data_IF_414304947606
#
_entry.id   IF_414304947606
#
_cell.length_a   1.000
_cell.length_b   1.000
_cell.length_c   1.000
_cell.angle_alpha   90.00
_cell.angle_beta   90.00
_cell.angle_gamma   90.00
#
_symmetry.space_group_name_H-M   'P 1'
#
loop_
_entity.id
_entity.type
_entity.pdbx_description
1 polymer ?
#
# COMPACT_ATOMS: atom_id res chain seq x y z
N UNK A 1 -20.19 0.01 -23.75
CA UNK A 1 -19.96 -1.21 -24.27
C UNK A 1 -20.43 -1.81 -23.34
N UNK A 2 -21.72 -2.49 -23.31
CA UNK A 2 -22.15 -3.30 -21.21
C UNK A 2 -21.01 -4.60 -21.94
N UNK A 3 -20.95 -5.05 -20.95
CA UNK A 3 -20.09 -6.31 -20.13
C UNK A 3 -21.09 -7.09 -20.08
N UNK A 4 -21.39 -8.23 -20.58
CA UNK A 4 -22.42 -9.44 -19.58
C UNK A 4 -21.41 -10.85 -19.35
N UNK A 5 -19.91 -10.50 -19.20
CA UNK A 5 -19.68 -11.52 -18.21
C UNK A 5 -19.80 -12.22 -16.78
N UNK A 6 -20.01 -12.87 -16.69
CA UNK A 6 -20.10 -13.39 -15.28
C UNK A 6 -19.66 -12.72 -14.31
N UNK A 7 -20.05 -12.07 -13.49
CA UNK A 7 -18.88 -11.01 -12.54
C UNK A 7 -19.72 -11.37 -10.72
N UNK A 8 -18.41 -12.28 -10.14
CA UNK A 8 -17.83 -13.12 -9.23
C UNK A 8 -17.83 -12.56 -7.93
N UNK A 9 -18.04 -12.57 -6.88
CA UNK A 9 -17.98 -11.85 -5.37
C UNK A 9 -17.45 -13.14 -4.49
N UNK A 10 -16.66 -12.57 -3.47
CA UNK A 10 -16.27 -13.57 -2.71
C UNK A 10 -17.26 -14.81 -2.18
N UNK A 11 -18.43 -14.36 -2.10
CA UNK A 11 -19.69 -14.73 -1.52
C UNK A 11 -19.89 -16.11 -2.63
N UNK A 12 -19.94 -16.03 -4.02
CA UNK A 12 -20.03 -17.06 -5.01
C UNK A 12 -19.45 -18.13 -4.88
N UNK A 13 -18.26 -18.07 -4.19
CA UNK A 13 -16.90 -19.05 -4.52
C UNK A 13 -16.08 -19.91 -3.25
N UNK A 14 -15.71 -21.23 -3.18
CA UNK A 14 -14.99 -21.71 -2.15
C UNK A 14 -13.78 -22.46 -2.76
N UNK A 15 -12.80 -22.95 -1.88
CA UNK A 15 -11.28 -23.17 -2.49
C UNK A 15 -11.97 -24.60 -2.11
N UNK A 16 -11.65 -25.34 -3.43
CA UNK A 16 -11.57 -27.04 -3.28
C UNK A 16 -10.66 -27.18 -2.75
N UNK A 17 -10.48 -28.49 -1.40
CA UNK A 17 -9.67 -28.86 -1.07
C UNK A 17 -8.56 -29.72 -1.58
N UNK A 18 -7.34 -29.84 -1.76
CA UNK A 18 -6.33 -31.00 -2.33
C UNK A 18 -5.76 -31.62 -1.42
N UNK A 19 -5.21 -33.03 -1.85
CA UNK A 19 -3.95 -33.54 -1.08
C UNK A 19 -3.20 -32.78 -0.78
N UNK A 20 -2.61 -32.53 0.71
CA UNK A 20 -1.70 -31.62 1.24
C UNK A 20 -0.64 -32.90 2.07
N UNK A 21 0.73 -32.69 2.24
CA UNK A 21 1.87 -33.34 3.24
C UNK A 21 1.84 -32.43 4.35
N UNK A 22 1.53 -31.56 4.18
CA UNK A 22 0.96 -30.86 6.18
C UNK A 22 0.60 -31.52 6.69
N UNK A 23 0.81 -31.50 8.27
CA UNK A 23 0.61 -32.27 9.32
C UNK A 23 -0.67 -30.97 10.26
N UNK A 24 0.37 -29.90 10.20
CA UNK A 24 -0.26 -28.59 11.03
C UNK A 24 -0.23 -27.32 10.67
N UNK A 25 -1.46 -26.69 10.61
CA UNK A 25 -1.34 -25.19 10.50
C UNK A 25 -0.31 -24.47 10.71
N UNK A 26 0.60 -24.57 11.92
CA UNK A 26 2.05 -23.92 12.06
C UNK A 26 2.84 -24.23 10.73
N UNK A 27 2.94 -25.29 10.37
CA UNK A 27 3.89 -25.59 8.93
C UNK A 27 3.59 -24.87 8.07
N UNK A 28 2.65 -23.55 7.81
CA UNK A 28 2.48 -23.12 6.72
C UNK A 28 2.72 -21.81 7.09
N UNK A 29 3.69 -21.03 5.81
CA UNK A 29 4.46 -19.88 5.87
C UNK A 29 3.51 -18.83 5.13
N UNK A 30 3.33 -17.86 5.90
CA UNK A 30 2.58 -16.72 5.38
C UNK A 30 3.35 -15.70 4.34
N UNK A 31 4.77 -15.74 5.12
CA UNK A 31 5.15 -14.71 4.48
C UNK A 31 5.68 -14.48 3.41
N UNK A 32 5.77 -13.76 2.05
CA UNK A 32 5.58 -13.71 0.66
C UNK A 32 7.17 -12.11 0.61
N UNK A 33 8.04 -12.62 -0.33
CA UNK A 33 9.30 -11.96 -0.68
C UNK A 33 8.40 -11.47 -2.08
N UNK A 34 8.70 -10.18 -2.62
CA UNK A 34 8.36 -9.59 -3.71
C UNK A 34 9.45 -8.63 -4.16
N UNK A 35 9.59 -8.46 -5.54
CA UNK A 35 10.38 -7.27 -5.88
C UNK A 35 9.76 -6.63 -7.03
N UNK A 36 9.45 -5.66 -6.50
CA UNK A 36 8.50 -4.60 -7.45
C UNK A 36 9.44 -3.79 -8.76
N UNK A 37 8.39 -4.02 -9.53
CA UNK A 37 8.93 -3.73 -11.26
C UNK A 37 9.64 -2.42 -11.15
N UNK A 38 8.95 -1.21 -11.02
CA UNK A 38 9.36 0.20 -11.36
C UNK A 38 10.49 0.22 -10.11
N UNK A 39 9.72 0.22 -8.53
CA UNK A 39 11.47 0.99 -7.72
C UNK A 39 12.10 -0.09 -7.46
N UNK A 40 12.20 -0.76 -8.09
CA UNK A 40 13.68 -2.06 -7.57
C UNK A 40 13.30 -2.72 -6.39
N UNK A 41 12.46 -2.05 -5.75
CA UNK A 41 12.52 -2.75 -3.87
C UNK A 41 12.16 -3.98 -3.64
N UNK A 42 13.09 -4.83 -2.72
CA UNK A 42 12.82 -6.16 -2.49
C UNK A 42 11.84 -6.13 -1.25
N UNK A 43 10.68 -6.75 -1.26
CA UNK A 43 9.83 -6.49 0.68
C UNK A 43 9.35 -8.44 0.91
N UNK A 44 9.46 -8.59 2.07
CA UNK A 44 9.37 -9.59 2.95
C UNK A 44 8.78 -9.47 3.76
N UNK A 45 7.41 -10.03 3.80
CA UNK A 45 6.12 -10.17 5.17
C UNK A 45 5.10 -10.96 4.47
N UNK A 46 3.98 -10.67 5.80
CA UNK A 46 2.91 -11.19 5.45
C UNK A 46 2.19 -10.08 4.77
N UNK A 47 1.58 -10.23 3.25
CA UNK A 47 0.29 -9.65 2.49
C UNK A 47 -0.31 -9.29 2.90
N UNK A 48 -0.91 -8.60 4.43
CA UNK A 48 -2.11 -8.07 4.41
C UNK A 48 -1.50 -6.33 4.82
N UNK A 49 -2.90 -5.25 4.54
CA UNK A 49 -2.29 -4.02 4.36
C UNK A 49 -3.28 -3.39 5.41
N UNK A 50 -3.52 -2.77 6.28
CA UNK A 50 -4.44 -1.95 7.19
C UNK A 50 -4.99 -0.53 6.62
N UNK A 51 -6.24 -0.72 6.00
CA UNK A 51 -6.26 0.29 4.73
C UNK A 51 -6.49 1.66 5.24
N UNK A 52 -6.22 2.85 4.35
CA UNK A 52 -5.50 3.93 4.76
C UNK A 52 -7.01 5.11 5.22
N UNK A 53 -8.36 4.70 6.06
CA UNK A 53 -8.85 5.53 6.55
C UNK A 53 -8.72 6.20 8.14
N UNK A 54 -8.68 7.18 8.31
CA UNK A 54 -8.72 7.72 9.69
C UNK A 54 -9.09 6.84 11.24
N UNK A 55 -9.48 6.12 10.91
CA UNK A 55 -10.45 5.02 11.95
C UNK A 55 -9.16 3.52 11.83
N UNK A 56 -8.06 3.01 11.20
CA UNK A 56 -7.94 1.99 10.72
C UNK A 56 -6.06 2.21 10.63
N UNK A 57 -6.18 3.36 9.64
CA UNK A 57 -4.45 3.35 9.35
C UNK A 57 -3.87 4.31 10.14
N UNK A 58 -3.72 4.10 11.71
CA UNK A 58 -3.48 4.71 12.61
C UNK A 58 -1.80 4.38 12.77
N UNK A 59 -1.27 5.66 13.41
CA UNK A 59 -0.25 5.59 13.96
C UNK A 59 0.21 3.75 15.05
N UNK A 60 -0.75 3.93 15.89
CA UNK A 60 -1.12 2.95 16.82
C UNK A 60 -0.94 1.63 16.00
N UNK A 61 -1.96 1.74 15.21
CA UNK A 61 -2.18 0.43 14.45
C UNK A 61 -0.67 -0.14 13.67
N UNK A 62 -0.18 1.13 12.77
CA UNK A 62 1.34 0.32 12.25
C UNK A 62 2.39 -0.01 13.17
N UNK A 63 2.27 0.58 14.39
CA UNK A 63 3.40 -0.25 15.49
C UNK A 63 2.92 -1.35 16.08
N UNK A 64 1.50 -2.02 16.15
CA UNK A 64 1.10 -2.88 16.37
C UNK A 64 1.33 -4.22 15.29
N UNK A 65 0.86 -3.97 14.13
CA UNK A 65 0.90 -4.68 12.58
C UNK A 65 2.42 -5.32 12.68
N UNK A 66 3.18 -4.55 12.72
CA UNK A 66 4.25 -4.47 12.29
C UNK A 66 5.11 -5.67 12.96
N UNK A 67 4.64 -5.75 14.45
CA UNK A 67 5.38 -7.19 15.04
C UNK A 67 4.95 -8.48 14.65
N UNK A 68 4.04 -8.38 12.96
CA UNK A 68 3.40 -9.79 12.19
C UNK A 68 4.02 -9.28 11.23
N UNK A 69 5.16 -8.61 10.95
CA UNK A 69 5.60 -8.49 8.87
C UNK A 69 4.42 -7.48 8.19
N UNK A 70 3.36 -7.54 9.18
CA UNK A 70 2.26 -6.58 8.09
C UNK A 70 2.28 -5.09 7.75
N UNK A 71 2.06 -4.39 6.61
CA UNK A 71 1.83 -3.38 6.35
C UNK A 71 0.93 -2.59 6.91
N UNK A 72 0.61 -1.23 6.75
CA UNK A 72 -0.18 -0.57 7.38
C UNK A 72 0.42 0.98 5.90
N UNK A 73 -1.02 1.42 5.85
CA UNK A 73 -1.41 2.02 4.61
C UNK A 73 -1.58 3.40 5.62
N UNK A 74 -1.05 4.52 6.09
CA UNK A 74 -1.38 5.53 6.88
C UNK A 74 -2.40 6.41 6.60
N UNK A 75 -3.16 6.85 7.00
CA UNK A 75 -4.42 7.82 6.89
C UNK A 75 -3.28 9.07 6.33
N UNK A 76 -4.33 9.56 5.16
CA UNK A 76 -3.56 11.61 4.68
C UNK A 76 -4.15 12.39 6.05
N UNK A 77 -4.32 12.35 6.94
CA UNK A 77 -4.79 13.19 7.85
C UNK A 77 -3.87 14.08 8.45
N UNK A 78 -2.81 13.21 9.37
CA UNK A 78 -1.46 13.62 9.87
C UNK A 78 -0.88 14.70 9.59
N UNK A 79 -0.54 15.67 10.12
CA UNK A 79 0.77 16.63 9.54
C UNK A 79 1.98 16.15 9.59
N UNK A 80 2.89 17.08 9.03
CA UNK A 80 4.18 16.45 9.27
C UNK A 80 4.96 16.38 10.34
N UNK A 81 4.16 17.12 11.34
CA UNK A 81 4.96 17.42 12.64
C UNK A 81 4.83 16.20 13.27
N UNK A 82 3.66 15.34 13.32
CA UNK A 82 2.86 14.30 13.74
C UNK A 82 3.64 13.09 13.25
N UNK A 83 4.00 13.12 11.61
CA UNK A 83 4.88 12.04 11.20
C UNK A 83 6.21 12.25 11.95
N UNK A 84 7.02 13.56 11.86
CA UNK A 84 8.19 13.62 12.78
C UNK A 84 8.01 13.01 13.86
N UNK A 85 7.81 13.12 14.76
CA UNK A 85 7.19 12.87 15.87
C UNK A 85 6.91 11.35 16.30
N UNK A 86 6.22 10.69 15.37
CA UNK A 86 6.03 9.24 14.92
C UNK A 86 7.03 8.24 14.58
N UNK A 87 7.84 8.85 13.54
CA UNK A 87 9.37 8.61 12.98
C UNK A 87 10.77 8.94 14.53
N UNK A 88 10.39 9.73 15.26
CA UNK A 88 11.41 9.53 16.45
C UNK A 88 11.31 8.45 17.18
N UNK A 89 9.63 8.21 17.35
CA UNK A 89 9.36 7.31 18.27
C UNK A 89 9.53 5.83 18.09
N UNK A 90 9.64 5.82 16.70
CA UNK A 90 9.47 4.29 16.22
C UNK A 90 10.79 3.78 15.96
N UNK A 91 10.94 2.15 15.92
CA UNK A 91 12.06 1.33 15.52
C UNK A 91 12.17 1.73 13.86
N UNK A 92 12.86 1.24 13.27
CA UNK A 92 13.25 1.04 11.59
C UNK A 92 12.42 -0.09 11.37
N UNK A 93 12.17 -1.07 12.10
CA UNK A 93 11.23 -2.46 11.84
C UNK A 93 9.79 -1.91 11.72
N UNK A 94 9.42 -1.18 12.49
CA UNK A 94 8.10 -0.15 12.39
C UNK A 94 7.84 0.67 11.01
N UNK A 95 8.96 1.14 10.70
CA UNK A 95 9.21 2.63 9.58
C UNK A 95 9.03 1.81 8.25
N UNK A 96 9.56 0.63 8.03
CA UNK A 96 9.28 -0.23 6.95
C UNK A 96 8.06 -0.85 6.70
N UNK A 97 7.25 -0.86 7.73
CA UNK A 97 5.98 -1.16 7.33
C UNK A 97 4.86 -0.42 7.09
N UNK A 98 5.64 0.85 7.07
CA UNK A 98 4.60 1.71 6.38
C UNK A 98 4.07 2.39 5.23
N UNK A 99 3.38 2.76 5.00
CA UNK A 99 2.85 3.49 3.92
C UNK A 99 2.33 4.90 3.93
N UNK A 100 2.74 5.70 3.50
CA UNK A 100 2.36 7.11 3.01
C UNK A 100 1.33 6.73 1.89
N UNK A 101 0.39 7.86 2.86
CA UNK A 101 -1.21 7.93 1.82
C UNK A 101 -1.68 9.24 1.06
N UNK A 102 -1.80 9.69 -0.27
CA UNK A 102 -2.07 10.92 -0.53
C UNK A 102 -3.08 11.00 -1.44
N UNK A 103 -3.92 11.87 -2.14
CA UNK A 103 -4.70 12.51 -3.23
C UNK A 103 -4.00 12.80 -4.58
N UNK A 104 -4.89 13.11 -5.36
CA UNK A 104 -4.28 13.99 -6.38
C UNK A 104 -3.33 15.67 -6.31
N UNK A 105 -4.32 15.84 -4.82
CA UNK A 105 -3.72 17.61 -4.86
C UNK A 105 -2.20 18.13 -4.99
N UNK A 106 -2.00 19.56 -5.13
CA UNK A 106 -1.01 19.50 -5.52
C UNK A 106 -0.48 20.22 -3.56
N UNK A 107 -1.26 20.43 -2.75
CA UNK A 107 -0.95 20.42 -1.34
C UNK A 107 -1.16 18.97 -1.21
N UNK A 108 -1.62 17.59 -1.19
CA UNK A 108 -1.25 16.55 -0.86
C UNK A 108 0.12 15.77 -1.50
N UNK A 109 0.25 16.25 -2.79
CA UNK A 109 1.83 16.00 -2.89
C UNK A 109 3.28 16.61 -2.42
N UNK A 110 2.87 17.77 -2.17
CA UNK A 110 3.86 18.81 -1.00
C UNK A 110 4.11 18.40 -0.11
N UNK A 111 3.06 17.88 0.50
CA UNK A 111 3.53 17.60 2.09
C UNK A 111 3.71 15.98 2.64
N UNK A 112 3.24 15.30 0.82
CA UNK A 112 3.34 13.41 1.40
C UNK A 112 5.12 13.79 0.59
N UNK A 113 5.58 14.64 -0.16
CA UNK A 113 7.47 15.06 -0.37
C UNK A 113 8.18 14.77 0.94
N UNK A 114 7.16 15.93 1.91
CA UNK A 114 8.09 16.46 3.26
C UNK A 114 8.14 15.52 4.06
N UNK A 115 6.93 14.94 4.44
CA UNK A 115 6.69 13.57 5.00
C UNK A 115 8.15 12.42 4.48
N UNK A 116 8.17 11.74 3.36
CA UNK A 116 9.18 11.24 2.74
C UNK A 116 10.89 11.24 3.26
N UNK A 117 10.78 12.82 3.03
CA UNK A 117 12.17 13.37 3.32
C UNK A 117 12.29 13.46 4.85
N UNK A 118 11.74 13.51 5.56
CA UNK A 118 11.80 13.42 6.58
C UNK A 118 12.69 11.81 6.95
N UNK A 119 12.84 10.78 6.64
CA UNK A 119 13.04 9.74 6.38
C UNK A 119 13.19 8.80 5.57
N UNK A 120 14.64 7.96 4.58
CA UNK A 120 14.26 7.43 3.74
C UNK A 120 13.57 6.12 3.66
N UNK A 121 13.77 5.14 5.06
CA UNK A 121 13.34 4.42 5.00
C UNK A 121 11.73 3.94 5.04
N UNK A 122 10.89 5.30 4.72
CA UNK A 122 9.46 5.23 3.96
C UNK A 122 9.38 4.90 2.55
N UNK A 123 9.57 3.23 2.25
CA UNK A 123 9.50 2.97 1.19
C UNK A 123 8.69 3.19 0.06
N UNK A 124 7.06 3.36 0.78
CA UNK A 124 5.88 3.13 0.38
C UNK A 124 5.03 3.87 0.62
N UNK A 125 4.31 4.37 -1.01
CA UNK A 125 3.49 5.21 -1.16
C UNK A 125 2.09 4.87 -1.61
N UNK A 126 0.91 5.30 -1.07
CA UNK A 126 0.06 5.09 -1.29
C UNK A 126 -1.42 6.01 -2.05
N UNK A 127 -0.98 6.15 -3.51
CA UNK A 127 -2.07 6.76 -4.00
C UNK A 127 -3.39 6.63 -4.41
N UNK A 128 -3.99 7.45 -3.13
CA UNK A 128 -6.02 6.76 -3.42
C UNK A 128 -6.87 8.09 -3.55
N UNK A 129 -7.60 7.17 -5.09
CA UNK A 129 -8.40 8.23 -5.14
C UNK A 129 -10.03 7.22 -5.69
N UNK A 130 -10.86 7.58 -5.46
CA UNK A 130 -12.61 6.97 -5.55
C UNK A 130 -12.50 6.45 -7.30
N UNK A 131 -11.80 7.36 -8.16
CA UNK A 131 -11.73 7.27 -9.72
C UNK A 131 -10.53 7.32 -10.25
N UNK A 132 -9.92 5.63 -10.18
CA UNK A 132 -8.49 5.59 -10.77
C UNK A 132 -8.46 5.95 -12.61
N UNK A 133 -10.28 6.03 -12.98
CA UNK A 133 -9.95 6.14 -14.53
C UNK A 133 -9.89 7.42 -15.23
N UNK A 134 -9.66 8.17 -14.16
CA UNK A 134 -9.13 9.76 -14.93
C UNK A 134 -7.66 9.85 -15.19
N UNK A 135 -7.69 10.73 -16.21
CA UNK A 135 -6.55 10.85 -16.77
C UNK A 135 -5.82 12.10 -16.09
N UNK A 136 -6.25 12.80 -15.32
CA UNK A 136 -5.40 13.65 -14.30
C UNK A 136 -4.65 12.60 -13.07
N UNK A 137 -5.45 11.20 -12.73
CA UNK A 137 -4.78 10.22 -12.08
C UNK A 137 -3.86 9.61 -12.89
N UNK A 138 -3.53 9.18 -13.89
CA UNK A 138 -2.33 8.73 -14.63
C UNK A 138 -1.43 9.78 -14.52
N UNK A 139 -1.61 11.12 -14.57
CA UNK A 139 -0.31 12.10 -14.73
C UNK A 139 0.28 12.07 -13.33
N UNK A 140 -0.98 12.32 -12.14
CA UNK A 140 -0.36 11.95 -11.07
C UNK A 140 0.68 11.18 -10.79
N UNK A 141 0.19 9.63 -11.06
CA UNK A 141 1.04 8.66 -10.60
C UNK A 141 2.62 9.04 -11.54
N UNK A 142 2.51 9.18 -12.90
CA UNK A 142 3.88 9.59 -13.74
C UNK A 142 4.65 10.77 -12.97
N UNK A 143 4.17 11.82 -12.15
CA UNK A 143 4.72 12.63 -11.58
C UNK A 143 4.96 12.12 -10.26
N UNK A 144 4.47 11.18 -9.63
CA UNK A 144 4.89 10.47 -8.41
C UNK A 144 5.89 9.96 -8.58
N UNK A 145 6.31 9.25 -9.79
CA UNK A 145 7.16 8.29 -10.43
C UNK A 145 8.69 8.91 -10.51
N UNK A 146 8.45 9.93 -11.69
CA UNK A 146 9.44 11.15 -10.90
C UNK A 146 10.01 11.28 -10.35
N UNK A 147 9.20 11.95 -9.13
CA UNK A 147 9.67 12.84 -8.00
C UNK A 147 10.38 11.29 -6.69
N UNK A 148 9.76 10.34 -6.68
CA UNK A 148 10.17 9.34 -6.17
C UNK A 148 10.67 7.50 -7.03
N UNK A 149 11.69 8.13 -7.64
CA UNK A 149 11.81 6.81 -8.65
C UNK A 149 12.29 5.24 -7.63
N UNK A 150 12.82 5.65 -6.79
CA UNK A 150 13.12 4.54 -6.03
C UNK A 150 11.69 4.06 -4.78
N UNK A 151 11.01 4.43 -4.82
CA UNK A 151 10.10 3.98 -3.72
C UNK A 151 8.50 3.30 -4.61
N UNK A 152 8.07 2.19 -3.88
CA UNK A 152 7.15 1.44 -4.22
C UNK A 152 5.95 2.22 -3.85
N UNK A 153 5.35 2.52 -5.26
CA UNK A 153 4.10 2.91 -5.49
C UNK A 153 2.54 2.08 -5.92
N UNK A 154 2.03 2.29 -4.78
CA UNK A 154 0.69 1.82 -4.90
C UNK A 154 -0.45 2.62 -5.56
N UNK A 155 -1.15 2.29 -6.74
CA UNK A 155 -2.17 3.20 -7.08
C UNK A 155 -3.50 2.83 -7.04
N UNK A 156 -4.73 3.23 -6.79
CA UNK A 156 -5.54 2.97 -7.12
C UNK A 156 -7.13 4.04 -6.68
N UNK A 157 -8.23 3.45 -7.14
CA UNK A 157 -8.88 2.39 -7.80
C UNK A 157 -9.01 1.96 -8.95
N UNK A 158 -9.02 0.77 -9.46
CA UNK A 158 -9.40 0.36 -10.70
C UNK A 158 -9.88 -1.37 -10.73
N UNK A 159 -10.67 -1.74 -11.52
CA UNK A 159 -11.52 -2.46 -11.70
C UNK A 159 -11.44 -3.71 -12.87
N UNK A 160 -10.85 -3.27 -13.96
CA UNK A 160 -10.89 -3.71 -15.12
C UNK A 160 -9.04 -3.85 -15.49
N UNK A 161 -8.60 -4.95 -16.20
CA UNK A 161 -7.11 -5.04 -16.23
C UNK A 161 -6.63 -3.71 -17.05
N UNK A 162 -7.01 -3.53 -18.10
CA UNK A 162 -6.63 -2.02 -19.24
C UNK A 162 -6.06 -1.21 -18.26
N UNK A 163 -6.84 -0.35 -17.16
CA UNK A 163 -6.35 0.49 -16.44
C UNK A 163 -5.66 0.15 -15.49
N UNK A 164 -5.01 -1.21 -14.86
CA UNK A 164 -4.14 -1.33 -14.46
C UNK A 164 -2.71 -2.29 -15.55
N UNK A 165 -2.97 -1.93 -16.56
CA UNK A 165 -2.14 -1.97 -17.31
C UNK A 165 -1.34 -0.55 -17.75
N UNK A 166 -2.60 0.56 -17.73
CA UNK A 166 -1.80 2.12 -17.76
C UNK A 166 -1.17 2.88 -16.77
N UNK A 167 -1.52 2.15 -15.53
CA UNK A 167 -0.87 2.55 -14.13
C UNK A 167 0.57 1.95 -13.86
#
# INVERSE_FOLDING_TARGET
>A
RIEEDLKLGFKDVLIRPKRSTLKSRSDVELERQFTFKHSGQSWSGVPIIAANMDTVGTFSMASALASFDILTAVHKHYSVEEWQAFINNSSADVLKHVMVSTGTSDADFEKTKQILDLNPALNFVCIDVANGYSEHFVQFVAKAREAWPTKTICAGNVVTGEMCEEL
#
